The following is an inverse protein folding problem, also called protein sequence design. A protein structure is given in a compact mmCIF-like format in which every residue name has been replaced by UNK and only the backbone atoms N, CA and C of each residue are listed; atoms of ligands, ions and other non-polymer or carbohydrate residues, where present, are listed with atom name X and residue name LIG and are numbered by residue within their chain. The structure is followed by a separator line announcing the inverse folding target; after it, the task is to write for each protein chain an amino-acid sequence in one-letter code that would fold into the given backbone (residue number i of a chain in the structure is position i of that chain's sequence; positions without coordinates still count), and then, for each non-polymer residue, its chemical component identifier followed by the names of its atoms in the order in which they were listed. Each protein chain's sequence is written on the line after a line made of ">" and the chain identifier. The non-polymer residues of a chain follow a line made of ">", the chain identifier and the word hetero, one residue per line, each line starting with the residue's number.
data_IF_741875254443
#
_entry.id   IF_741875254443
#
_cell.length_a   1.000
_cell.length_b   1.000
_cell.length_c   1.000
_cell.angle_alpha   90.00
_cell.angle_beta   90.00
_cell.angle_gamma   90.00
#
_symmetry.space_group_name_H-M   'P 1'
#
loop_
_entity.id
_entity.type
_entity.pdbx_description
1 polymer ?
#
# COMPACT_ATOMS: atom_id res chain seq x y z
N UNK A 1 10.29 11.92 13.56
CA UNK A 1 11.02 12.91 13.18
C UNK A 1 10.62 14.08 13.02
N UNK A 2 10.95 15.13 13.31
CA UNK A 2 10.51 16.44 13.04
C UNK A 2 9.02 16.84 12.25
N UNK A 3 8.31 17.52 12.76
CA UNK A 3 6.88 17.54 12.31
C UNK A 3 7.38 18.22 10.53
N UNK A 4 7.81 19.61 10.87
CA UNK A 4 8.19 20.65 9.86
C UNK A 4 8.90 19.23 8.49
N UNK A 5 9.65 18.62 9.13
CA UNK A 5 10.03 17.63 7.60
C UNK A 5 9.27 16.23 7.29
N UNK A 6 7.94 16.35 7.97
CA UNK A 6 7.00 15.40 7.17
C UNK A 6 6.45 15.68 5.82
N UNK A 7 6.58 14.73 4.73
CA UNK A 7 5.98 14.90 3.45
C UNK A 7 4.63 15.92 3.21
N UNK A 8 5.20 17.29 2.48
CA UNK A 8 3.54 17.76 2.32
C UNK A 8 1.67 16.91 2.07
N UNK A 9 2.51 15.58 1.65
CA UNK A 9 1.45 14.74 1.35
C UNK A 9 0.74 14.31 2.39
N UNK A 10 1.33 14.11 3.51
CA UNK A 10 0.39 13.81 4.92
C UNK A 10 -0.83 14.34 5.41
N UNK A 11 -0.69 16.01 4.60
CA UNK A 11 -1.52 16.77 5.47
C UNK A 11 -1.84 16.81 7.09
N UNK A 12 -0.19 16.58 7.39
CA UNK A 12 -0.32 17.08 9.13
C UNK A 12 -0.41 18.70 9.09
N UNK A 13 -1.31 18.82 10.21
CA UNK A 13 -1.21 20.44 10.23
C UNK A 13 0.07 20.71 11.05
N UNK A 14 0.78 22.18 10.49
CA UNK A 14 2.13 22.70 11.13
C UNK A 14 2.29 23.08 12.38
N UNK A 15 0.66 23.17 13.43
CA UNK A 15 0.93 23.97 14.37
C UNK A 15 0.76 22.58 15.73
N UNK A 16 0.12 22.01 15.48
CA UNK A 16 -0.49 20.91 16.15
C UNK A 16 0.50 19.83 17.22
N UNK A 17 1.96 20.12 16.77
CA UNK A 17 2.88 19.20 17.68
C UNK A 17 4.10 19.65 16.98
N UNK A 18 4.90 18.87 17.80
CA UNK A 18 7.00 19.19 17.67
C UNK A 18 7.45 18.12 16.19
N UNK A 19 6.40 16.58 16.44
CA UNK A 19 7.17 15.38 16.31
C UNK A 19 6.17 14.82 15.14
N UNK A 20 6.40 14.18 14.45
CA UNK A 20 5.80 13.66 13.51
C UNK A 20 6.23 12.01 13.73
N UNK A 21 5.25 11.03 13.15
CA UNK A 21 5.62 9.34 13.51
C UNK A 21 6.40 9.41 11.95
N UNK A 22 7.92 8.51 11.98
CA UNK A 22 8.53 8.62 11.19
C UNK A 22 8.19 6.52 10.68
N UNK A 23 7.65 6.11 9.54
CA UNK A 23 7.85 5.47 9.48
C UNK A 23 8.66 4.36 9.30
N UNK A 24 8.80 2.88 9.39
CA UNK A 24 9.43 1.93 9.48
C UNK A 24 10.11 1.54 8.05
N UNK A 25 11.18 0.85 8.04
CA UNK A 25 11.50 0.51 6.57
C UNK A 25 10.15 -0.36 5.90
N UNK A 26 9.96 -0.24 4.68
CA UNK A 26 8.91 -0.84 4.37
C UNK A 26 8.91 -1.55 2.81
N UNK A 27 7.53 -1.23 2.23
CA UNK A 27 7.76 -1.74 0.46
C UNK A 27 7.80 -0.22 -0.37
N UNK A 28 7.34 0.50 0.16
CA UNK A 28 7.40 2.21 0.10
C UNK A 28 8.10 2.65 0.23
N UNK A 29 9.17 3.87 -0.43
CA UNK A 29 10.05 5.04 -0.04
C UNK A 29 9.15 6.23 0.75
N UNK A 30 10.12 6.35 1.91
CA UNK A 30 9.33 7.49 2.96
C UNK A 30 8.60 8.40 2.53
N UNK A 31 8.95 9.28 0.99
CA UNK A 31 8.41 10.32 0.30
C UNK A 31 6.93 9.95 -0.38
N UNK A 32 6.67 8.57 -0.45
CA UNK A 32 5.68 8.34 -1.09
C UNK A 32 5.13 6.60 -0.51
N UNK A 33 5.06 7.36 1.17
CA UNK A 33 4.13 6.16 2.26
C UNK A 33 3.26 7.22 2.99
N UNK A 34 2.50 6.52 3.69
CA UNK A 34 1.37 7.31 4.96
C UNK A 34 2.23 6.35 6.19
N UNK A 35 2.48 6.45 7.15
CA UNK A 35 2.30 5.79 8.23
C UNK A 35 1.11 5.09 8.67
N UNK A 36 1.22 4.06 8.80
CA UNK A 36 -0.33 3.74 9.91
C UNK A 36 -0.74 4.41 10.94
N UNK A 37 0.26 4.62 11.61
CA UNK A 37 -0.57 6.13 12.44
C UNK A 37 -1.28 7.21 12.40
N UNK A 38 -0.84 7.82 10.81
CA UNK A 38 -0.87 8.89 10.68
C UNK A 38 -3.15 8.98 9.97
N UNK A 39 -2.78 7.24 8.91
CA UNK A 39 -4.20 6.95 8.42
C UNK A 39 -4.92 6.78 9.67
N UNK A 40 -4.80 6.08 10.90
CA UNK A 40 -5.65 5.89 11.49
C UNK A 40 -6.23 6.99 12.27
N UNK A 41 -5.19 7.49 12.64
CA UNK A 41 -5.93 8.87 13.76
C UNK A 41 -6.08 9.83 12.74
N UNK A 42 -5.09 10.81 11.65
CA UNK A 42 -5.34 11.88 11.33
C UNK A 42 -6.69 12.05 9.92
N UNK A 43 -6.66 10.63 9.49
CA UNK A 43 -7.38 10.44 7.86
C UNK A 43 -8.64 9.48 8.43
N UNK A 44 -8.37 8.38 8.68
CA UNK A 44 -9.82 7.90 9.29
C UNK A 44 -10.33 8.17 10.54
N UNK A 45 -9.63 8.91 11.54
CA UNK A 45 -10.37 9.33 12.63
C UNK A 45 -10.47 7.74 13.47
N UNK A 46 -10.55 6.49 13.63
CA UNK A 46 -10.66 5.87 14.05
C UNK A 46 -9.87 5.77 16.17
N UNK A 47 -8.80 6.66 15.61
CA UNK A 47 -8.38 6.97 16.95
C UNK A 47 -7.86 7.89 17.33
N UNK A 48 -7.70 8.65 18.48
CA UNK A 48 -7.44 10.03 18.90
C UNK A 48 -5.98 10.26 19.43
N UNK A 49 -5.69 9.58 19.71
CA UNK A 49 -3.95 9.15 20.49
C UNK A 49 -3.08 8.08 19.77
N UNK A 50 -1.85 8.21 19.96
CA UNK A 50 -1.46 7.57 19.48
C UNK A 50 -1.07 6.31 20.31
N UNK A 51 -1.57 6.12 21.56
CA UNK A 51 -1.68 5.34 22.20
C UNK A 51 -2.29 4.15 21.68
N UNK A 52 -3.92 4.59 21.47
CA UNK A 52 -5.21 4.23 20.98
C UNK A 52 -4.73 3.19 19.38
N UNK A 53 -4.17 4.24 18.67
CA UNK A 53 -3.20 3.89 17.49
C UNK A 53 -2.76 2.22 17.94
N UNK A 54 -1.46 2.31 18.78
CA UNK A 54 -0.70 1.05 19.33
C UNK A 54 -1.45 0.47 19.42
N UNK A 55 -2.44 0.09 20.29
CA UNK A 55 -3.27 -0.75 21.00
C UNK A 55 -4.41 -1.68 20.18
N UNK A 56 -5.11 -0.68 19.09
CA UNK A 56 -5.53 -0.79 17.36
C UNK A 56 -4.69 -1.84 16.70
N UNK A 57 -3.41 -1.75 16.63
CA UNK A 57 -2.68 -2.24 15.75
C UNK A 57 -1.81 -3.32 16.27
N UNK A 58 -1.51 -3.67 17.68
CA UNK A 58 -0.75 -4.57 18.35
C UNK A 58 -1.68 -5.86 18.96
N UNK A 59 -3.28 -5.42 18.96
CA UNK A 59 -4.29 -6.67 19.26
C UNK A 59 -4.08 -7.76 18.90
N UNK A 60 -4.18 -8.73 19.24
CA UNK A 60 -4.20 -10.40 19.14
C UNK A 60 -5.30 -10.12 17.67
N UNK A 61 -6.42 -10.21 17.64
CA UNK A 61 -7.75 -10.36 16.71
C UNK A 61 -7.25 -10.10 15.14
N UNK A 62 -5.63 -8.94 14.99
CA UNK A 62 -5.33 -8.62 13.90
C UNK A 62 -6.42 -7.68 13.38
N UNK A 63 -6.72 -6.57 14.04
CA UNK A 63 -7.51 -5.71 13.84
C UNK A 63 -7.31 -4.73 12.05
N UNK A 64 -5.67 -4.86 11.50
CA UNK A 64 -5.52 -3.82 10.69
C UNK A 64 -4.85 -4.93 9.96
N UNK A 65 -5.51 -5.03 8.49
CA UNK A 65 -4.71 -6.32 7.53
C UNK A 65 -4.08 -4.68 6.22
N UNK A 66 -2.98 -5.22 6.45
CA UNK A 66 -2.48 -4.21 4.58
C UNK A 66 -2.23 -5.40 3.70
N UNK A 67 -3.10 -5.50 2.54
CA UNK A 67 -2.62 -6.29 1.66
C UNK A 67 -3.06 -7.58 1.91
N UNK A 68 -4.20 -8.02 2.64
CA UNK A 68 -4.78 -9.11 3.52
C UNK A 68 -3.42 -9.79 4.71
N UNK A 69 -2.51 -8.45 4.68
CA UNK A 69 -1.13 -9.06 6.05
C UNK A 69 -1.65 -8.85 6.95
N UNK A 70 -1.97 -9.39 8.26
CA UNK A 70 -1.86 -8.63 9.68
C UNK A 70 -0.96 -7.70 9.51
N UNK A 71 -0.95 -6.51 10.04
CA UNK A 71 0.36 -5.69 10.28
C UNK A 71 -0.17 -5.14 11.75
N UNK A 72 0.85 -5.25 12.88
CA UNK A 72 1.19 -5.15 14.17
C UNK A 72 1.92 -3.86 14.29
N UNK A 73 2.51 -3.22 13.43
CA UNK A 73 3.77 -2.16 13.56
C UNK A 73 3.14 -1.08 13.27
N UNK A 74 2.89 0.30 13.80
CA UNK A 74 1.99 1.71 14.33
C UNK A 74 2.25 2.33 13.07
N UNK A 75 4.05 2.32 12.90
CA UNK A 75 4.90 2.90 12.00
C UNK A 75 4.95 2.45 10.50
N UNK A 76 4.53 1.26 10.42
CA UNK A 76 4.12 0.55 9.12
C UNK A 76 3.98 1.45 7.92
N UNK A 77 4.38 2.00 7.09
CA UNK A 77 4.62 2.17 5.76
C UNK A 77 3.27 1.74 4.65
N UNK A 78 2.26 2.82 4.58
CA UNK A 78 1.10 2.35 3.92
C UNK A 78 1.59 3.30 2.36
N UNK A 79 1.31 2.59 0.74
CA UNK A 79 1.47 3.22 -0.21
C UNK A 79 0.51 3.25 -1.07
N UNK A 80 0.52 3.83 -2.55
CA UNK A 80 -0.68 4.11 -3.19
C UNK A 80 -0.95 2.67 -3.64
N UNK A 81 -1.94 2.63 -3.91
CA UNK A 81 -3.08 1.16 -4.40
C UNK A 81 -2.77 0.01 -3.46
N UNK A 82 -2.73 0.57 -2.10
CA UNK A 82 -2.52 -0.07 -0.88
C UNK A 82 -3.72 -0.83 -0.58
N UNK A 83 -4.28 -1.93 -0.11
CA UNK A 83 -5.86 -1.99 0.58
C UNK A 83 -5.22 -2.38 2.16
N UNK A 84 -6.06 -1.46 2.81
CA UNK A 84 -5.95 -1.58 4.51
C UNK A 84 -7.40 -2.12 4.72
N UNK A 85 -7.61 -3.70 5.10
CA UNK A 85 -8.51 -4.09 5.66
C UNK A 85 -8.86 -3.89 7.18
N UNK A 86 -9.98 -3.02 8.15
CA UNK A 86 -10.45 -3.58 9.08
C UNK A 86 -11.37 -4.53 9.60
N UNK A 87 -10.88 -5.86 9.82
CA UNK A 87 -12.55 -6.78 9.96
C UNK A 87 -12.82 -6.20 11.20
N UNK A 88 -12.74 -5.55 12.36
CA UNK A 88 -13.94 -5.95 13.10
C UNK A 88 -15.29 -4.52 12.59
N UNK A 89 -14.80 -3.51 11.82
CA UNK A 89 -15.65 -2.83 11.18
C UNK A 89 -16.13 -3.21 9.95
N UNK A 90 -15.51 -4.57 9.45
CA UNK A 90 -15.94 -4.58 7.91
C UNK A 90 -15.19 -3.98 6.88
N UNK A 91 -14.69 -2.75 7.11
CA UNK A 91 -14.44 -1.76 6.29
C UNK A 91 -13.32 -2.00 5.32
N UNK A 92 -13.25 -2.14 3.97
CA UNK A 92 -11.60 -1.78 3.15
C UNK A 92 -11.37 -0.35 2.84
N UNK A 93 -10.48 -0.16 2.30
CA UNK A 93 -9.60 1.55 2.02
C UNK A 93 -8.93 1.13 1.36
N UNK A 94 -8.96 2.12 0.00
CA UNK A 94 -7.77 1.82 -0.77
C UNK A 94 -7.11 3.10 -0.76
N UNK A 95 -5.78 2.76 -0.61
CA UNK A 95 -5.29 4.35 -0.36
C UNK A 95 -4.98 5.13 -1.90
N UNK A 96 -5.24 6.02 -2.01
CA UNK A 96 -5.20 7.08 -3.62
C UNK A 96 -4.49 8.43 -3.19
N UNK A 97 -4.07 8.63 -4.67
CA UNK A 97 -3.50 10.40 -4.13
C UNK A 97 -5.05 10.75 -4.84
N UNK A 98 -5.15 12.03 -3.84
CA UNK A 98 -6.26 12.95 -4.30
C UNK A 98 -5.30 14.12 -5.81
N UNK A 99 -5.87 14.83 -6.56
CA UNK A 99 -5.63 15.68 -7.31
C UNK A 99 -4.80 16.67 -7.23
N UNK A 100 -4.22 16.99 -5.84
CA UNK A 100 -3.50 18.05 -5.54
C UNK A 100 -2.24 17.11 -4.68
N UNK A 101 -2.61 15.70 -5.24
CA UNK A 101 -1.41 14.62 -4.73
C UNK A 101 -1.20 14.17 -3.35
N UNK A 102 -2.28 14.77 -2.59
CA UNK A 102 -2.49 14.02 -1.16
C UNK A 102 -2.34 12.95 -1.10
N UNK A 103 -2.65 11.96 0.28
CA UNK A 103 -2.79 10.55 0.52
C UNK A 103 -4.52 10.70 0.80
N UNK A 104 -5.14 9.96 -0.27
CA UNK A 104 -7.10 9.93 0.45
C UNK A 104 -7.31 7.99 0.51
N UNK A 105 -7.68 7.63 2.03
CA UNK A 105 -8.33 6.70 1.74
C UNK A 105 -9.75 6.38 1.34
N UNK A 106 -9.48 5.65 0.15
CA UNK A 106 -11.16 5.75 -0.55
C UNK A 106 -11.90 4.50 -0.13
N UNK A 107 -12.83 4.01 0.34
CA UNK A 107 -13.68 3.26 0.23
C UNK A 107 -13.88 2.22 -0.78
N UNK A 108 -13.35 1.06 -0.43
CA UNK A 108 -14.02 0.09 -1.78
C UNK A 108 -14.61 -1.08 -0.67
N UNK A 109 -15.37 -1.89 -1.97
CA UNK A 109 -15.93 -3.15 -2.00
C UNK A 109 -15.27 -4.34 -1.35
N UNK A 110 -15.89 -5.18 -1.19
CA UNK A 110 -15.08 -6.50 -0.95
C UNK A 110 -14.11 -7.46 -1.73
N UNK A 111 -15.14 -7.34 -3.18
CA UNK A 111 -14.63 -7.82 -4.67
C UNK A 111 -13.76 -7.11 -5.11
N UNK A 112 -13.09 -5.18 -4.43
CA UNK A 112 -12.32 -4.66 -5.39
C UNK A 112 -11.04 -5.17 -4.17
N UNK A 113 -11.19 -5.00 -2.78
CA UNK A 113 -10.45 -5.28 -1.77
C UNK A 113 -9.36 -6.65 -2.70
N UNK A 114 -9.90 -7.36 -3.16
CA UNK A 114 -9.24 -8.95 -3.55
C UNK A 114 -8.08 -8.51 -4.11
N UNK A 115 -7.87 -7.27 -5.03
CA UNK A 115 -7.03 -6.76 -6.36
C UNK A 115 -6.44 -5.83 -5.97
N UNK A 116 -4.83 -5.07 -6.28
CA UNK A 116 -4.26 -4.20 -6.32
C UNK A 116 -3.69 -4.02 -7.73
N UNK A 117 -3.34 -2.88 -8.48
CA UNK A 117 -3.16 -2.39 -9.40
C UNK A 117 -1.30 -1.82 -9.03
N UNK A 118 -0.05 -2.27 -9.89
CA UNK A 118 1.17 -2.53 -9.17
C UNK A 118 1.84 -2.03 -10.56
N UNK A 119 2.92 -1.01 -10.31
CA UNK A 119 3.95 -0.78 -11.71
C UNK A 119 4.85 -1.17 -11.87
N UNK A 120 5.20 -1.58 -12.66
CA UNK A 120 6.84 -2.61 -13.28
C UNK A 120 7.36 -1.32 -13.23
N UNK A 121 8.48 -1.31 -12.14
CA UNK A 121 9.88 -0.85 -12.27
C UNK A 121 10.73 -1.38 -13.19
N UNK A 122 11.02 -2.62 -12.85
CA UNK A 122 12.31 -2.96 -13.65
C UNK A 122 11.88 -4.32 -13.58
N UNK A 123 12.12 -4.91 -15.08
CA UNK A 123 12.20 -6.62 -15.71
C UNK A 123 14.06 -6.87 -15.57
N UNK A 124 14.30 -7.96 -14.79
CA UNK A 124 15.77 -8.62 -14.69
C UNK A 124 15.46 -10.09 -14.91
N UNK A 125 16.71 -10.59 -15.15
CA UNK A 125 16.92 -11.95 -15.22
C UNK A 125 17.67 -12.21 -14.06
N UNK A 126 17.30 -12.91 -13.31
CA UNK A 126 18.02 -13.32 -11.54
C UNK A 126 19.34 -14.34 -11.98
N UNK A 127 19.68 -15.11 -10.88
CA UNK A 127 20.55 -16.23 -10.76
C UNK A 127 19.72 -17.67 -11.79
N UNK A 128 20.62 -17.94 -12.51
CA UNK A 128 19.83 -19.23 -13.77
C UNK A 128 18.78 -18.77 -14.56
N UNK A 129 19.19 -17.25 -15.31
CA UNK A 129 18.63 -16.92 -16.10
C UNK A 129 17.11 -16.58 -15.45
N UNK A 130 16.78 -16.84 -14.91
CA UNK A 130 15.10 -16.89 -13.97
C UNK A 130 14.81 -15.53 -14.26
N UNK A 131 13.45 -15.11 -15.03
CA UNK A 131 13.04 -13.80 -15.50
C UNK A 131 12.18 -13.51 -14.08
N UNK A 132 12.35 -11.77 -13.59
CA UNK A 132 11.56 -11.97 -12.88
C UNK A 132 11.37 -10.29 -12.69
N UNK A 133 9.90 -9.29 -12.60
CA UNK A 133 9.48 -8.32 -12.51
C UNK A 133 9.80 -7.53 -11.04
N UNK A 134 9.87 -6.66 -10.76
CA UNK A 134 9.66 -5.40 -9.57
C UNK A 134 8.97 -4.68 -9.78
N UNK A 135 8.12 -4.74 -8.66
CA UNK A 135 6.81 -3.81 -8.39
C UNK A 135 6.92 -2.75 -7.66
N UNK A 136 6.36 -1.64 -8.03
CA UNK A 136 6.28 -0.15 -6.90
C UNK A 136 6.68 -0.46 -5.55
N UNK A 137 5.46 -1.54 -5.02
CA UNK A 137 5.65 -1.76 -3.66
C UNK A 137 6.39 -3.04 -3.41
N UNK A 138 7.39 -2.88 -4.01
CA UNK A 138 8.79 -4.08 -3.65
C UNK A 138 8.59 -5.58 -4.06
N UNK A 139 7.45 -5.70 -4.31
CA UNK A 139 7.18 -7.34 -4.92
C UNK A 139 8.15 -7.63 -5.95
N UNK A 140 8.31 -8.97 -6.27
CA UNK A 140 9.14 -9.51 -6.92
C UNK A 140 8.26 -10.75 -7.55
N UNK A 141 7.84 -10.70 -9.02
CA UNK A 141 6.60 -11.78 -9.93
C UNK A 141 8.18 -12.39 -10.49
N UNK A 142 8.48 -13.78 -10.61
CA UNK A 142 8.91 -14.53 -10.96
C UNK A 142 8.00 -14.96 -12.40
N UNK A 143 8.74 -15.40 -13.43
CA UNK A 143 7.97 -15.75 -14.89
C UNK A 143 7.05 -15.06 -15.18
N UNK A 144 7.38 -13.74 -15.10
CA UNK A 144 6.21 -12.91 -15.88
C UNK A 144 6.10 -13.64 -17.27
N UNK A 145 4.82 -13.05 -17.73
CA UNK A 145 4.50 -12.67 -19.16
C UNK A 145 6.00 -12.21 -19.61
N UNK A 146 6.12 -12.74 -20.84
CA UNK A 146 7.40 -12.32 -21.70
C UNK A 146 7.17 -10.49 -22.60
N UNK A 147 5.62 -10.86 -23.03
CA UNK A 147 5.30 -8.67 -23.49
C UNK A 147 5.57 -8.22 -22.32
N UNK A 148 5.09 -8.45 -21.05
CA UNK A 148 5.55 -7.43 -20.34
C UNK A 148 6.63 -6.66 -20.09
N UNK A 149 6.83 -5.38 -20.46
CA UNK A 149 7.46 -4.25 -20.34
C UNK A 149 7.83 -3.41 -18.92
N UNK A 150 8.85 -2.53 -18.66
CA UNK A 150 9.31 -1.84 -18.02
C UNK A 150 7.94 -0.39 -17.96
N UNK A 151 7.25 0.16 -16.95
CA UNK A 151 6.64 0.72 -16.80
C UNK A 151 4.85 0.21 -17.11
N UNK A 152 4.92 -1.37 -17.24
CA UNK A 152 3.39 -1.45 -17.51
C UNK A 152 2.59 -1.43 -16.18
N UNK A 153 1.90 -1.40 -16.17
CA UNK A 153 0.61 -1.56 -14.80
C UNK A 153 0.60 -3.42 -14.69
N UNK A 154 0.68 -4.24 -14.08
CA UNK A 154 0.16 -5.04 -13.61
C UNK A 154 -1.34 -5.40 -12.39
N UNK A 155 -2.23 -6.02 -12.74
CA UNK A 155 -3.62 -6.54 -11.67
C UNK A 155 -2.66 -7.74 -10.84
N UNK A 156 -2.17 -7.25 -9.51
CA UNK A 156 -1.97 -8.25 -8.46
C UNK A 156 -3.16 -8.84 -7.77
N UNK A 157 -3.44 -9.92 -7.59
CA UNK A 157 -4.00 -10.43 -6.17
C UNK A 157 -3.90 -10.36 -4.83
N UNK A 158 -4.46 -9.75 -3.98
CA UNK A 158 -4.31 -9.51 -2.78
C UNK A 158 -3.99 -10.84 -1.60
N UNK A 159 -4.91 -11.94 -2.24
CA UNK A 159 -5.86 -12.99 -1.35
C UNK A 159 -4.15 -13.96 -1.59
N UNK A 160 -3.41 -14.03 -2.69
CA UNK A 160 -1.93 -14.79 -2.64
C UNK A 160 -1.19 -14.58 -1.74
N UNK A 161 -0.49 -15.19 -0.88
CA UNK A 161 0.55 -15.40 -0.19
C UNK A 161 1.75 -15.85 -0.96
N UNK A 162 2.55 -15.61 -1.38
CA UNK A 162 4.13 -15.22 -1.98
C UNK A 162 4.58 -16.55 -1.98
N UNK A 163 3.95 -18.09 -1.57
CA UNK A 163 4.31 -19.24 -1.66
C UNK A 163 3.44 -20.00 -3.07
N UNK A 164 2.44 -19.80 -3.00
CA UNK A 164 1.34 -20.09 -4.28
C UNK A 164 1.69 -19.62 -6.02
N UNK A 165 2.29 -18.29 -5.91
CA UNK A 165 2.66 -17.94 -7.23
C UNK A 165 2.75 -19.24 -8.36
N UNK A 166 2.80 -20.57 -8.34
CA UNK A 166 3.06 -21.01 -8.92
C UNK A 166 1.83 -21.85 -10.37
N UNK A 167 1.06 -21.25 -10.22
CA UNK A 167 -0.28 -21.73 -11.21
C UNK A 167 -1.44 -20.26 -11.27
N UNK A 168 -1.06 -18.48 -11.52
CA UNK A 168 -1.93 -18.13 -11.96
C UNK A 168 -1.50 -17.31 -13.39
N UNK A 169 -1.82 -18.77 -14.43
CA UNK A 169 -1.83 -17.91 -16.04
C UNK A 169 -2.95 -17.38 -16.42
N UNK A 170 -3.39 -15.96 -15.70
CA UNK A 170 -4.36 -15.32 -16.22
C UNK A 170 -3.97 -14.16 -15.31
N UNK A 171 -2.40 -13.29 -16.03
CA UNK A 171 -2.68 -11.80 -15.79
C UNK A 171 -3.26 -11.18 -17.08
N UNK A 172 -4.15 -10.70 -16.39
CA UNK A 172 -5.00 -9.87 -17.50
C UNK A 172 -4.07 -8.63 -17.87
N UNK A 173 -3.58 -8.55 -18.72
CA UNK A 173 -2.65 -7.25 -19.23
C UNK A 173 -4.06 -6.20 -19.97
N UNK A 174 -4.30 -5.30 -18.93
CA UNK A 174 -4.62 -3.76 -19.04
C UNK A 174 -3.54 -3.12 -20.18
N UNK A 175 -3.34 -2.69 -21.38
CA UNK A 175 -3.23 -1.87 -21.67
C UNK A 175 -4.79 -0.71 -22.13
N UNK A 176 -4.77 -0.26 -20.47
CA UNK A 176 -5.44 0.81 -20.41
C UNK A 176 -4.95 2.26 -19.78
N UNK A 177 -4.02 2.62 -20.64
CA UNK A 177 -4.16 4.58 -20.22
C UNK A 177 -5.65 4.86 -19.90
N UNK A 178 -5.42 4.33 -18.34
CA UNK A 178 -6.33 5.07 -18.35
C UNK A 178 -6.31 6.82 -17.48
N UNK A 179 -6.04 7.47 -18.57
CA UNK A 179 -6.33 9.47 -18.66
C UNK A 179 -7.55 9.50 -17.80
N UNK A 180 -7.33 9.42 -16.54
CA UNK A 180 -8.60 10.36 -15.70
C UNK A 180 -8.71 11.75 -16.30
N UNK A 181 -9.09 12.42 -17.62
CA UNK A 181 -9.14 13.63 -17.87
C UNK A 181 -10.70 13.46 -17.01
N UNK A 182 -10.68 14.54 -16.03
CA UNK A 182 -11.98 15.56 -15.99
C UNK A 182 -11.90 15.80 -14.66
#
# INVERSE_FOLDING_TARGET
>A
MKRMFAPSKWCLDKLSGVYATRPSPGPHKLRECLPMSVLLRNRLKYALSGQEVTKICKDKSGNVKVDNKVRRDPRYPVGMMDVVSLPKTGENFRLMYDIKGRFQPVRIEGKEAGFKLCKVVKKVLGKNKIPYIVTHDGRTIRYPHPDIKKNDTVKVSVSFSARSLLFASNSIIFNTIFVMLA
#
